data_IF_154317189768
#
_entry.id   IF_154317189768
#
_cell.length_a   1.000
_cell.length_b   1.000
_cell.length_c   1.000
_cell.angle_alpha   90.00
_cell.angle_beta   90.00
_cell.angle_gamma   90.00
#
_symmetry.space_group_name_H-M   'P 1'
#
loop_
_entity.id
_entity.type
_entity.pdbx_description
1 polymer ?
#
# COMPACT_ATOMS: atom_id res chain seq x y z
N UNK A 1 3.80 28.83 25.59
CA UNK A 1 5.31 27.89 25.18
C UNK A 1 4.65 26.67 25.99
N UNK A 2 4.35 26.26 27.34
CA UNK A 2 3.79 25.01 27.34
C UNK A 2 2.42 24.85 27.26
N UNK A 3 1.61 25.96 27.10
CA UNK A 3 0.15 25.49 26.68
C UNK A 3 0.26 25.41 25.32
N UNK A 4 1.31 25.57 24.42
CA UNK A 4 1.18 25.59 23.21
C UNK A 4 1.74 24.30 22.65
N UNK A 5 2.55 23.61 23.66
CA UNK A 5 3.38 22.52 23.47
C UNK A 5 2.36 21.19 23.80
N UNK A 6 1.36 21.69 25.71
CA UNK A 6 0.35 20.71 25.10
C UNK A 6 -0.83 20.80 24.48
N UNK A 7 -0.73 21.75 24.10
CA UNK A 7 -2.13 21.48 22.38
C UNK A 7 -1.39 20.76 21.34
N UNK A 8 -0.66 20.56 21.10
CA UNK A 8 0.22 20.14 19.93
C UNK A 8 0.12 18.75 20.28
N UNK A 9 0.45 17.79 21.68
CA UNK A 9 0.67 17.30 21.89
C UNK A 9 -0.79 16.19 21.88
N UNK A 10 -1.59 17.03 22.79
CA UNK A 10 -2.95 17.02 22.27
C UNK A 10 -3.82 16.80 21.02
N UNK A 11 -3.14 17.36 20.23
CA UNK A 11 -3.90 17.30 18.89
C UNK A 11 -3.14 16.07 18.20
N UNK A 12 -1.70 15.93 18.17
CA UNK A 12 -0.96 14.99 17.75
C UNK A 12 -1.86 13.20 18.49
N UNK A 13 -1.58 13.31 19.70
CA UNK A 13 -2.63 11.84 20.48
C UNK A 13 -3.87 11.49 20.11
N UNK A 14 -4.56 12.89 19.30
CA UNK A 14 -6.03 12.82 18.75
C UNK A 14 -5.81 12.12 17.18
N UNK A 15 -5.26 12.02 16.50
CA UNK A 15 -4.35 11.49 15.18
C UNK A 15 -4.97 9.91 15.56
N UNK A 16 -5.35 9.55 14.52
CA UNK A 16 -6.05 7.92 14.09
C UNK A 16 -5.19 7.56 13.42
N UNK A 17 -3.96 7.45 14.20
CA UNK A 17 -2.93 6.68 13.77
C UNK A 17 -2.72 5.92 12.57
N UNK A 18 -3.81 4.46 12.67
CA UNK A 18 -4.48 3.64 12.03
C UNK A 18 -4.74 4.19 11.02
N UNK A 19 -4.49 5.42 10.48
CA UNK A 19 -5.00 5.20 8.49
C UNK A 19 -3.63 5.77 7.93
N UNK A 20 -2.75 6.23 8.96
CA UNK A 20 -1.18 7.07 7.71
C UNK A 20 -0.11 5.91 7.84
N UNK A 21 0.46 5.83 6.84
CA UNK A 21 1.50 5.30 7.17
C UNK A 21 2.53 5.06 8.14
N UNK A 22 2.96 4.05 8.31
CA UNK A 22 4.32 3.89 9.78
C UNK A 22 5.02 4.30 9.50
N UNK A 23 6.03 4.69 8.25
CA UNK A 23 6.75 5.53 8.12
C UNK A 23 6.84 7.16 8.25
N UNK A 24 5.41 7.58 8.18
CA UNK A 24 5.43 8.83 8.66
C UNK A 24 4.45 9.37 10.26
N UNK A 25 4.06 8.02 10.72
CA UNK A 25 3.43 7.96 11.85
C UNK A 25 4.77 7.73 13.06
N UNK A 26 5.92 6.97 12.73
CA UNK A 26 7.16 6.93 13.70
C UNK A 26 7.79 8.51 13.80
N UNK A 27 7.99 9.11 12.47
CA UNK A 27 8.55 10.60 13.29
C UNK A 27 7.12 11.72 14.04
N UNK A 28 5.92 11.39 14.15
CA UNK A 28 4.87 11.86 14.97
C UNK A 28 4.88 11.52 15.98
N UNK A 29 5.51 10.31 16.59
CA UNK A 29 5.39 9.48 18.04
C UNK A 29 6.67 9.56 18.63
N UNK A 30 7.58 9.95 17.60
CA UNK A 30 9.23 10.28 18.55
C UNK A 30 8.91 11.63 18.90
N UNK A 31 8.31 12.43 17.67
CA UNK A 31 8.28 14.03 18.45
C UNK A 31 7.38 14.31 19.40
N UNK A 32 6.24 13.18 19.61
CA UNK A 32 5.27 13.21 20.43
C UNK A 32 6.25 13.05 22.00
N UNK A 33 7.06 12.01 22.24
CA UNK A 33 7.42 11.80 23.08
C UNK A 33 8.74 12.36 23.15
N UNK A 34 9.25 13.69 21.92
CA UNK A 34 10.30 14.37 22.64
C UNK A 34 9.73 15.50 23.58
N UNK A 35 8.46 15.85 22.98
CA UNK A 35 7.56 16.96 23.61
C UNK A 35 7.37 16.75 24.96
N UNK A 36 6.89 15.68 25.37
CA UNK A 36 6.62 14.73 26.62
C UNK A 36 7.53 14.79 27.50
N UNK A 37 8.88 14.78 27.06
CA UNK A 37 10.16 14.83 27.85
C UNK A 37 10.94 16.24 27.98
N UNK A 38 10.24 17.09 27.00
CA UNK A 38 10.42 18.76 26.83
C UNK A 38 9.62 19.27 28.45
N UNK A 39 8.44 18.94 28.08
CA UNK A 39 7.39 19.20 29.40
C UNK A 39 7.59 18.99 30.63
N UNK A 40 8.29 17.95 31.07
CA UNK A 40 8.65 17.27 32.18
C UNK A 40 10.23 18.06 32.81
N UNK A 41 11.31 18.90 31.42
CA UNK A 41 12.43 19.61 31.69
C UNK A 41 12.08 20.53 32.70
N UNK A 42 12.06 21.12 34.05
CA UNK A 42 12.04 22.14 34.41
C UNK A 42 13.05 22.98 34.06
N UNK A 43 14.10 22.50 33.14
CA UNK A 43 15.68 23.43 32.55
C UNK A 43 15.26 24.02 31.01
N UNK A 44 14.03 23.84 30.44
CA UNK A 44 13.80 24.06 29.41
C UNK A 44 13.29 25.32 28.82
N UNK A 45 13.86 25.87 28.15
CA UNK A 45 13.52 27.60 28.23
C UNK A 45 12.46 27.99 27.28
N UNK A 46 11.35 28.67 27.00
CA UNK A 46 10.08 28.68 26.19
C UNK A 46 10.28 28.82 24.88
N UNK A 47 11.21 28.79 24.49
CA UNK A 47 11.82 28.73 22.63
C UNK A 47 12.04 27.00 22.66
N UNK A 48 12.73 26.62 23.17
CA UNK A 48 12.92 24.68 23.10
C UNK A 48 11.51 24.19 23.68
N UNK A 49 10.69 24.73 24.20
CA UNK A 49 9.10 24.15 24.42
C UNK A 49 8.24 24.93 22.86
N UNK A 50 8.53 25.82 22.49
CA UNK A 50 8.04 26.46 20.87
C UNK A 50 8.70 25.81 19.69
N UNK A 51 9.79 25.03 20.21
CA UNK A 51 10.62 24.33 18.89
C UNK A 51 9.76 22.48 19.05
N UNK A 52 9.81 22.19 19.86
CA UNK A 52 9.16 20.69 20.30
C UNK A 52 7.71 21.00 19.94
N UNK A 53 6.24 22.15 20.05
CA UNK A 53 5.69 22.09 20.00
C UNK A 53 5.29 21.84 18.02
N UNK A 54 6.38 22.87 17.66
CA UNK A 54 6.38 22.87 16.29
C UNK A 54 6.79 21.97 15.40
N UNK A 55 7.74 21.14 15.91
CA UNK A 55 8.46 19.39 15.90
C UNK A 55 7.35 18.78 15.82
N UNK A 56 6.14 18.91 16.56
CA UNK A 56 5.02 17.85 16.89
C UNK A 56 3.96 18.43 15.61
N UNK A 57 3.85 19.79 15.36
CA UNK A 57 3.32 20.08 14.34
C UNK A 57 3.60 19.73 13.07
N UNK A 58 4.52 20.10 13.06
CA UNK A 58 5.06 19.50 11.11
C UNK A 58 5.30 17.93 10.94
N UNK A 59 5.60 17.30 11.86
CA UNK A 59 5.47 15.94 12.05
C UNK A 59 3.91 15.48 11.58
N UNK A 60 2.93 16.28 12.28
CA UNK A 60 1.61 15.81 12.21
C UNK A 60 1.00 15.90 10.43
N UNK A 61 1.37 17.29 10.13
CA UNK A 61 1.47 18.19 8.42
C UNK A 61 2.02 16.38 7.33
N UNK A 62 3.44 15.98 8.05
CA UNK A 62 3.49 15.40 7.18
C UNK A 62 3.40 14.13 6.99
N UNK A 63 2.09 13.51 7.75
CA UNK A 63 1.61 12.55 7.69
C UNK A 63 1.17 12.04 6.61
N UNK A 64 1.35 10.97 5.89
CA UNK A 64 0.65 10.49 4.51
C UNK A 64 -0.51 8.81 5.22
N UNK A 65 -1.46 9.02 4.00
CA UNK A 65 -2.49 8.66 4.30
C UNK A 65 -1.95 7.14 3.73
N UNK A 66 -2.44 6.28 4.16
CA UNK A 66 -2.59 4.54 3.76
C UNK A 66 -3.17 4.39 2.21
N UNK A 67 -2.55 3.79 1.43
CA UNK A 67 -3.26 3.64 0.33
C UNK A 67 -4.97 3.03 0.57
N UNK A 68 -5.91 2.99 -0.25
CA UNK A 68 -6.71 2.04 -0.72
C UNK A 68 -6.23 0.71 -1.34
N UNK A 69 -6.63 -0.30 -0.91
CA UNK A 69 -5.87 -1.65 -1.33
C UNK A 69 -7.12 -2.64 -1.45
N UNK A 70 -8.12 -2.24 -1.55
CA UNK A 70 -9.48 -3.18 -1.54
C UNK A 70 -9.70 -3.89 -3.05
N UNK A 71 -9.42 -2.84 -4.20
CA UNK A 71 -9.78 -3.29 -5.39
C UNK A 71 -8.23 -4.33 -5.90
N UNK A 72 -7.44 -4.18 -5.41
CA UNK A 72 -6.02 -4.78 -5.45
C UNK A 72 -6.57 -6.33 -4.98
N UNK A 73 -6.71 -6.50 -3.41
CA UNK A 73 -6.76 -7.79 -3.22
C UNK A 73 -7.99 -8.41 -3.56
N UNK A 74 -9.30 -7.73 -4.19
CA UNK A 74 -10.01 -8.62 -5.51
C UNK A 74 -9.44 -9.31 -6.18
N UNK A 75 -8.25 -8.35 -7.25
CA UNK A 75 -7.98 -8.61 -8.16
C UNK A 75 -6.53 -10.23 -7.93
N UNK A 76 -6.26 -10.10 -7.16
CA UNK A 76 -5.79 -11.17 -6.38
C UNK A 76 -6.29 -12.59 -5.64
N UNK A 77 -7.25 -11.94 -5.44
CA UNK A 77 -8.16 -13.73 -5.15
C UNK A 77 -8.82 -13.94 -6.38
N UNK A 78 -9.18 -12.95 -7.05
CA UNK A 78 -9.55 -13.80 -8.45
C UNK A 78 -8.51 -14.67 -8.96
N UNK A 79 -6.90 -14.10 -9.49
CA UNK A 79 -5.97 -14.49 -9.82
C UNK A 79 -5.48 -16.10 -9.11
N UNK A 80 -5.62 -15.98 -7.36
CA UNK A 80 -5.35 -17.34 -6.96
C UNK A 80 -6.49 -17.93 -7.26
N UNK A 81 -7.79 -18.18 -8.03
CA UNK A 81 -8.73 -18.85 -8.34
C UNK A 81 -8.01 -19.96 -9.82
N UNK A 82 -7.28 -19.04 -10.03
CA UNK A 82 -6.84 -19.57 -11.58
C UNK A 82 -5.95 -20.58 -11.52
N UNK A 83 -6.36 -21.70 -12.56
CA UNK A 83 -5.25 -23.16 -12.38
C UNK A 83 -4.25 -22.15 -13.44
N UNK A 84 -2.58 -22.11 -13.26
CA UNK A 84 -1.60 -21.66 -13.76
C UNK A 84 -0.88 -22.89 -14.40
N UNK A 85 -0.81 -23.01 -15.60
CA UNK A 85 0.19 -23.75 -16.05
C UNK A 85 1.39 -23.11 -15.97
N UNK A 86 3.19 -23.07 -15.34
CA UNK A 86 4.08 -22.47 -15.38
C UNK A 86 5.06 -22.94 -16.18
N UNK A 87 4.83 -23.20 -17.24
CA UNK A 87 5.90 -23.69 -18.65
C UNK A 87 4.97 -22.99 -19.48
N UNK A 88 3.51 -22.65 -19.61
CA UNK A 88 2.70 -21.73 -20.26
C UNK A 88 3.37 -20.15 -20.25
N UNK A 89 3.44 -19.34 -20.88
CA UNK A 89 3.80 -18.22 -21.05
C UNK A 89 2.82 -17.01 -20.52
N UNK A 90 1.93 -17.14 -20.63
CA UNK A 90 0.83 -15.81 -20.00
C UNK A 90 0.18 -16.05 -18.69
N UNK A 91 0.27 -17.93 -18.36
CA UNK A 91 -0.05 -18.20 -17.18
C UNK A 91 1.04 -18.08 -16.02
N UNK A 92 2.54 -18.30 -16.66
CA UNK A 92 3.64 -18.08 -16.15
C UNK A 92 3.71 -15.76 -15.96
N UNK A 93 3.20 -15.81 -16.90
CA UNK A 93 2.83 -13.58 -16.65
C UNK A 93 1.86 -13.78 -15.79
N UNK A 94 0.82 -14.00 -15.60
CA UNK A 94 -0.23 -14.23 -14.66
C UNK A 94 0.28 -14.48 -12.90
N UNK A 95 1.33 -15.68 -13.17
CA UNK A 95 1.90 -15.75 -11.91
C UNK A 95 2.99 -14.59 -11.13
N UNK A 96 3.54 -14.12 -11.86
CA UNK A 96 4.72 -12.62 -12.07
C UNK A 96 3.99 -12.29 -11.28
N UNK A 97 3.46 -11.09 -12.65
CA UNK A 97 2.05 -10.40 -11.84
C UNK A 97 1.33 -9.98 -10.35
N UNK A 98 0.50 -11.55 -10.27
CA UNK A 98 0.51 -11.75 -8.74
C UNK A 98 1.45 -12.02 -7.65
N UNK A 99 2.60 -12.02 -8.07
CA UNK A 99 3.67 -12.01 -7.06
C UNK A 99 3.85 -10.54 -6.75
N UNK A 100 3.71 -9.89 -7.62
CA UNK A 100 4.21 -8.38 -7.95
C UNK A 100 2.76 -7.85 -6.81
N UNK A 101 2.02 -8.28 -7.11
CA UNK A 101 0.42 -7.48 -6.34
C UNK A 101 0.42 -7.38 -4.90
N UNK A 102 1.00 -9.27 -4.49
CA UNK A 102 1.02 -9.50 -3.37
C UNK A 102 2.29 -8.95 -2.47
N UNK A 103 3.39 -8.66 -2.91
CA UNK A 103 4.24 -7.39 -2.54
C UNK A 103 3.62 -6.46 -2.25
N UNK A 104 3.00 -5.64 -3.29
CA UNK A 104 2.72 -4.19 -2.80
C UNK A 104 1.16 -4.41 -1.90
N UNK A 105 0.68 -5.46 -1.78
CA UNK A 105 -0.64 -5.83 -0.88
C UNK A 105 -0.25 -5.72 0.46
N UNK A 106 1.41 -6.32 0.44
CA UNK A 106 2.08 -6.83 2.21
C UNK A 106 2.89 -5.72 2.42
N UNK A 107 3.12 -4.36 1.64
CA UNK A 107 3.67 -3.17 1.65
C UNK A 107 3.12 -2.21 2.26
N UNK A 108 3.16 -1.89 4.07
CA UNK A 108 2.16 -0.99 4.64
C UNK A 108 2.74 0.43 4.00
N UNK A 109 3.38 0.83 3.30
CA UNK A 109 4.11 2.27 3.31
C UNK A 109 4.11 1.99 1.45
N UNK A 110 2.64 1.23 0.62
CA UNK A 110 2.91 1.39 -0.90
C UNK A 110 1.99 2.58 -1.04
N UNK A 111 2.59 3.01 -2.35
CA UNK A 111 1.73 4.39 -2.38
C UNK A 111 0.40 3.85 -3.52
N UNK A 112 -0.49 4.92 -3.28
CA UNK A 112 -1.72 4.85 -3.70
C UNK A 112 -1.37 4.21 -5.92
N UNK A 113 -0.38 4.91 -6.02
CA UNK A 113 0.17 4.35 -7.34
C UNK A 113 0.72 2.74 -7.79
N UNK A 114 1.34 2.71 -7.06
CA UNK A 114 2.51 1.34 -6.61
C UNK A 114 0.83 0.51 -6.68
N UNK A 115 -0.42 0.94 -5.89
CA UNK A 115 -1.42 -0.40 -5.92
C UNK A 115 -1.73 -0.02 -7.11
N UNK A 116 -2.50 1.20 -7.82
CA UNK A 116 -3.19 0.97 -8.80
C UNK A 116 -2.59 0.23 -9.95
N UNK A 117 -1.02 0.56 -10.18
CA UNK A 117 0.01 -0.02 -11.32
C UNK A 117 0.23 -1.43 -10.74
N UNK A 118 -0.17 -2.22 -9.98
CA UNK A 118 -0.09 -3.24 -9.68
C UNK A 118 -1.40 -4.14 -9.97
N UNK A 119 -2.47 -3.27 -9.57
CA UNK A 119 -3.63 -4.21 -10.13
C UNK A 119 -3.85 -4.47 -11.59
N UNK A 120 -3.92 -3.36 -12.20
CA UNK A 120 -3.57 -2.95 -13.87
C UNK A 120 -2.63 -3.89 -13.99
N UNK A 121 -1.42 -4.16 -13.73
CA UNK A 121 -0.34 -5.21 -14.62
C UNK A 121 -1.13 -6.92 -14.06
N UNK A 122 -2.00 -6.88 -12.96
CA UNK A 122 -2.28 -7.73 -13.09
C UNK A 122 -4.00 -8.28 -13.71
N UNK A 123 -4.51 -7.45 -13.59
CA UNK A 123 -5.35 -7.91 -14.58
C UNK A 123 -5.40 -7.94 -15.88
N UNK A 124 -4.43 -7.12 -16.67
CA UNK A 124 -3.75 -7.52 -17.35
C UNK A 124 -3.20 -8.53 -18.02
N UNK A 125 -2.12 -8.64 -17.13
CA UNK A 125 -2.02 -10.79 -17.47
C UNK A 125 -3.17 -11.65 -17.41
N UNK A 126 -4.24 -11.27 -16.46
CA UNK A 126 -5.32 -12.47 -16.55
C UNK A 126 -6.15 -12.04 -17.90
N UNK A 127 -6.40 -11.06 -18.41
CA UNK A 127 -6.83 -10.79 -19.63
C UNK A 127 -6.09 -11.23 -21.30
N UNK A 128 -4.69 -11.22 -20.57
CA UNK A 128 -3.91 -11.55 -21.76
C UNK A 128 -4.49 -13.55 -21.93
N UNK A 129 -3.79 -14.32 -20.76
CA UNK A 129 -4.35 -15.66 -20.64
C UNK A 129 -5.61 -15.94 -21.28
N UNK A 130 -6.64 -15.08 -20.84
CA UNK A 130 -8.14 -15.34 -21.02
C UNK A 130 -8.19 -15.40 -22.50
N UNK A 131 -7.34 -14.62 -23.26
CA UNK A 131 -7.68 -14.45 -24.61
C UNK A 131 -6.39 -14.97 -25.24
N UNK A 132 -5.93 -16.03 -24.85
CA UNK A 132 -4.68 -17.03 -25.43
C UNK A 132 -5.41 -18.43 -25.22
N UNK A 133 -6.16 -18.14 -23.66
CA UNK A 133 -6.57 -19.84 -23.98
C UNK A 133 -8.17 -19.79 -24.95
N UNK A 134 -7.94 -18.60 -25.32
CA UNK A 134 -9.97 -19.14 -26.12
C UNK A 134 -9.12 -18.81 -27.51
N UNK A 135 -7.68 -17.97 -27.89
CA UNK A 135 -7.44 -18.98 -28.99
C UNK A 135 -7.48 -20.59 -29.36
N UNK A 136 -6.51 -20.86 -28.21
CA UNK A 136 -6.01 -22.32 -28.73
C UNK A 136 -7.45 -23.04 -28.29
N UNK A 137 -8.47 -22.86 -27.75
CA UNK A 137 -9.99 -23.52 -27.55
C UNK A 137 -10.21 -23.57 -28.81
N UNK A 138 -10.50 -22.08 -30.03
CA UNK A 138 -10.77 -22.56 -31.23
C UNK A 138 -9.98 -22.97 -32.04
N UNK A 139 -8.67 -22.76 -31.93
CA UNK A 139 -7.43 -23.51 -32.71
C UNK A 139 -7.81 -25.47 -32.57
N UNK A 140 -7.69 -25.90 -31.70
CA UNK A 140 -8.53 -27.23 -31.24
C UNK A 140 -9.86 -27.69 -31.52
N UNK A 141 -10.50 -26.71 -31.66
CA UNK A 141 -12.13 -27.46 -32.07
C UNK A 141 -11.80 -27.19 -33.49
N UNK A 142 -10.65 -26.76 -34.04
CA UNK A 142 -10.85 -26.38 -35.53
C UNK A 142 -10.34 -27.46 -36.39
N UNK A 143 -8.96 -28.23 -35.69
CA UNK A 143 -8.12 -29.46 -36.07
C UNK A 143 -8.87 -30.34 -35.98
N UNK A 144 -10.02 -30.61 -34.90
CA UNK A 144 -11.07 -31.54 -34.74
C UNK A 144 -12.29 -31.56 -35.70
N UNK A 145 -12.23 -30.57 -36.23
CA UNK A 145 -13.38 -30.45 -36.96
C UNK A 145 -12.63 -31.18 -38.79
N UNK A 146 -11.48 -30.48 -38.91
CA UNK A 146 -10.64 -30.87 -40.18
C UNK A 146 -10.20 -32.58 -40.33
N UNK A 147 -9.94 -33.24 -39.02
CA UNK A 147 -9.85 -34.58 -38.89
C UNK A 147 -10.97 -35.68 -39.23
N UNK A 148 -12.10 -35.18 -39.31
CA UNK A 148 -13.42 -35.57 -39.68
C UNK A 148 -13.92 -35.39 -40.84
N UNK A 149 -13.30 -34.53 -41.60
CA UNK A 149 -13.63 -34.14 -43.34
C UNK A 149 -12.90 -35.00 -44.55
#
# INVERSE_FOLDING_TARGET
ALDELNKAIDAANAVNKADYKPNTVKPLEDAVKAGEAAKADATKTPQELKDAAKAITDAQKALEAKANKDELNKAITNADGLTLDPTDAEDKAVQDALNKAKEVQADPNASQADVDAAKEALENAVNAKNAQDAKEAQAAAKAKQDALD
#
